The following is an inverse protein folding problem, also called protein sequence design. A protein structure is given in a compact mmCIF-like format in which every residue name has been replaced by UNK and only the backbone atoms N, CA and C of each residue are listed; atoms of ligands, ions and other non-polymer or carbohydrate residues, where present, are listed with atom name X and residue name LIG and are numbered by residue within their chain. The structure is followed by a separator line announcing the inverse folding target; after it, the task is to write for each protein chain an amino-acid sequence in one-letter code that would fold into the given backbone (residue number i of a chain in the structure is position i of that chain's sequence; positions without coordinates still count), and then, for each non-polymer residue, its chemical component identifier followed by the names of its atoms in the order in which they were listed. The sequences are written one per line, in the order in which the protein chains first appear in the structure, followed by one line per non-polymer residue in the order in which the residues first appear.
data_IF_952887074374
#
_entry.id   IF_952887074374
#
_cell.length_a   1.000
_cell.length_b   1.000
_cell.length_c   1.000
_cell.angle_alpha   90.00
_cell.angle_beta   90.00
_cell.angle_gamma   90.00
#
_symmetry.space_group_name_H-M   'P 1'
#
loop_
_entity.id
_entity.type
_entity.pdbx_description
1 polymer ?
#
# COMPACT_ATOMS: atom_id res chain seq x y z
N UNK A 1 -19.49 -35.10 -1.84
CA UNK A 1 -18.85 -33.66 -1.34
C UNK A 1 -19.43 -32.63 -2.82
N UNK A 2 -19.88 -31.34 -1.95
CA UNK A 2 -20.33 -30.39 -2.59
C UNK A 2 -19.47 -29.81 -3.23
N UNK A 3 -19.76 -29.11 -4.67
CA UNK A 3 -19.09 -28.41 -4.99
C UNK A 3 -18.92 -26.68 -4.69
N UNK A 4 -17.62 -26.28 -4.11
CA UNK A 4 -17.36 -25.29 -3.74
C UNK A 4 -17.83 -24.22 -4.40
N UNK A 5 -18.98 -23.37 -4.01
CA UNK A 5 -19.23 -22.16 -5.22
C UNK A 5 -18.10 -21.16 -6.06
N UNK A 6 -18.65 -21.07 -6.90
CA UNK A 6 -17.54 -20.31 -7.83
C UNK A 6 -17.86 -19.19 -7.80
N UNK A 7 -17.04 -18.33 -7.00
CA UNK A 7 -17.51 -16.89 -6.67
C UNK A 7 -16.42 -16.13 -7.86
N UNK A 8 -17.99 -15.86 -8.81
CA UNK A 8 -17.48 -14.82 -9.71
C UNK A 8 -16.77 -13.82 -9.31
N UNK A 9 -15.56 -13.52 -9.95
CA UNK A 9 -14.67 -12.98 -9.52
C UNK A 9 -14.93 -11.33 -10.58
N UNK A 10 -15.71 -10.58 -9.51
CA UNK A 10 -16.04 -9.10 -10.10
C UNK A 10 -15.25 -8.83 -10.97
N UNK A 11 -14.63 -8.51 -11.78
CA UNK A 11 -13.72 -7.80 -12.48
C UNK A 11 -14.00 -6.27 -11.96
N UNK A 12 -13.13 -5.35 -11.58
CA UNK A 12 -12.97 -3.99 -11.26
C UNK A 12 -12.08 -3.05 -12.58
N UNK A 13 -13.27 -2.34 -13.01
CA UNK A 13 -12.37 -1.56 -14.58
C UNK A 13 -11.94 -0.60 -13.79
N UNK A 14 -10.31 -0.53 -14.06
CA UNK A 14 -9.37 0.50 -13.97
C UNK A 14 -10.40 1.80 -14.69
N UNK A 15 -9.86 3.31 -14.27
CA UNK A 15 -9.67 4.50 -14.60
C UNK A 15 -8.67 4.52 -15.61
N UNK A 16 -9.05 5.03 -16.64
CA UNK A 16 -8.06 5.23 -18.15
C UNK A 16 -6.80 6.06 -16.96
N UNK A 17 -5.67 5.76 -17.65
CA UNK A 17 -4.42 6.34 -16.92
C UNK A 17 -3.66 5.38 -15.46
N UNK A 18 -4.66 4.58 -15.37
CA UNK A 18 -4.15 3.65 -14.33
C UNK A 18 -3.76 2.43 -13.96
N UNK A 19 -3.46 1.90 -15.07
CA UNK A 19 -3.27 0.69 -15.86
C UNK A 19 -1.34 0.27 -15.12
N UNK A 20 -1.26 -1.07 -14.63
CA UNK A 20 0.51 -1.38 -13.90
C UNK A 20 1.30 -0.90 -14.68
N UNK A 21 0.73 -0.12 -16.20
CA UNK A 21 2.50 0.55 -16.74
C UNK A 21 2.25 1.96 -16.50
N UNK A 22 1.10 2.34 -16.52
CA UNK A 22 1.17 3.94 -15.81
C UNK A 22 1.49 4.25 -14.39
N UNK A 23 1.51 2.84 -13.45
CA UNK A 23 2.16 3.17 -11.79
C UNK A 23 3.31 3.29 -12.05
N UNK A 24 4.02 2.05 -13.38
CA UNK A 24 5.24 1.73 -13.05
C UNK A 24 5.97 3.26 -14.02
N UNK A 25 5.36 4.27 -15.03
CA UNK A 25 5.81 4.85 -15.60
C UNK A 25 6.04 5.92 -14.31
N UNK A 26 4.85 6.23 -13.52
CA UNK A 26 4.90 7.32 -12.30
C UNK A 26 6.14 6.95 -11.84
N UNK A 27 6.24 5.54 -11.22
CA UNK A 27 7.20 5.27 -10.00
C UNK A 27 9.06 5.68 -10.96
N UNK A 28 9.01 5.49 -12.44
CA UNK A 28 10.19 5.58 -12.89
C UNK A 28 10.44 7.46 -12.58
N UNK A 29 9.31 8.13 -12.76
CA UNK A 29 9.60 9.86 -13.16
C UNK A 29 9.50 10.25 -11.24
N UNK A 30 8.77 9.80 -10.25
CA UNK A 30 8.67 10.35 -9.19
C UNK A 30 10.08 10.65 -8.26
N UNK A 31 10.06 11.47 -7.27
CA UNK A 31 11.56 10.89 -6.72
C UNK A 31 10.75 10.39 -5.58
N UNK A 32 12.27 9.93 -4.88
CA UNK A 32 11.90 8.69 -3.64
C UNK A 32 11.13 9.64 -2.39
N UNK A 33 11.06 11.01 -2.64
CA UNK A 33 10.08 11.91 -1.84
C UNK A 33 8.95 12.22 -1.77
N UNK A 34 8.68 11.63 -3.15
CA UNK A 34 7.37 12.87 -3.62
C UNK A 34 5.88 11.46 -3.23
N UNK A 35 6.10 10.41 -3.28
CA UNK A 35 5.21 9.63 -2.84
C UNK A 35 5.03 8.77 -1.30
N UNK A 36 6.17 9.30 -0.29
CA UNK A 36 6.28 8.65 0.73
C UNK A 36 5.01 10.22 0.96
N UNK A 37 4.78 11.16 1.09
CA UNK A 37 3.41 11.59 2.06
C UNK A 37 4.14 12.07 3.32
N UNK A 38 5.67 12.48 3.84
CA UNK A 38 5.74 13.15 4.47
C UNK A 38 6.69 14.50 4.52
N UNK A 39 6.68 14.58 4.97
CA UNK A 39 8.04 16.13 5.27
C UNK A 39 9.19 16.25 4.31
N UNK A 40 9.47 17.04 3.99
CA UNK A 40 10.89 17.10 2.73
C UNK A 40 12.03 16.91 4.12
N UNK A 41 11.81 17.37 5.37
CA UNK A 41 12.79 17.32 6.33
C UNK A 41 13.04 15.84 7.17
N UNK A 42 11.62 14.70 6.51
CA UNK A 42 12.17 13.91 7.18
C UNK A 42 13.32 12.62 7.08
N UNK A 43 13.51 11.93 7.48
CA UNK A 43 14.79 11.36 7.21
C UNK A 43 14.28 10.15 6.46
N UNK A 44 15.43 9.39 5.67
CA UNK A 44 15.15 8.61 5.01
C UNK A 44 14.37 6.95 6.03
N UNK A 45 13.63 6.62 4.64
CA UNK A 45 12.93 5.53 5.57
C UNK A 45 13.14 4.43 6.39
N UNK A 46 14.29 3.90 5.72
CA UNK A 46 15.41 3.52 7.02
C UNK A 46 15.50 3.97 8.59
N UNK A 47 15.82 4.91 8.73
CA UNK A 47 15.32 5.05 10.00
C UNK A 47 13.91 6.19 10.72
N UNK A 48 13.25 6.28 10.15
CA UNK A 48 11.83 6.24 10.45
C UNK A 48 11.24 5.27 11.55
N UNK A 49 10.71 5.53 12.52
CA UNK A 49 10.00 4.46 13.18
C UNK A 49 9.11 4.86 13.44
N UNK A 50 7.65 4.06 12.88
CA UNK A 50 5.98 4.11 12.93
C UNK A 50 5.61 3.51 13.75
N UNK A 51 5.25 3.72 14.99
CA UNK A 51 4.03 2.71 15.44
C UNK A 51 2.77 2.80 15.46
N UNK A 52 2.10 1.49 15.93
CA UNK A 52 0.94 1.07 15.67
C UNK A 52 -0.39 2.25 15.74
N UNK A 53 0.39 3.17 16.90
CA UNK A 53 -0.69 4.21 16.95
C UNK A 53 -0.86 4.84 16.22
N UNK A 54 0.35 5.83 15.55
CA UNK A 54 0.50 6.45 14.71
C UNK A 54 0.20 5.70 13.30
N UNK A 55 0.46 4.64 12.80
CA UNK A 55 -0.13 4.01 11.41
C UNK A 55 -1.79 3.72 11.37
N UNK A 56 -2.28 4.13 12.76
CA UNK A 56 -3.87 3.77 12.66
C UNK A 56 -4.22 5.21 12.48
N UNK A 57 -3.74 6.31 12.79
CA UNK A 57 -4.21 7.78 11.68
C UNK A 57 -4.61 7.78 10.24
N UNK A 58 -3.28 6.96 9.84
CA UNK A 58 -3.66 6.95 8.55
C UNK A 58 -4.61 6.04 7.79
N UNK A 59 -5.94 6.62 7.94
CA UNK A 59 -7.08 5.54 7.67
C UNK A 59 -8.30 5.24 6.75
N UNK A 60 -7.97 6.13 6.00
CA UNK A 60 -8.87 6.93 4.76
C UNK A 60 -8.29 7.07 2.99
N UNK A 61 -8.84 7.01 2.17
CA UNK A 61 -8.58 7.32 1.13
C UNK A 61 -7.52 8.48 0.56
N UNK A 62 -7.96 9.60 1.29
CA UNK A 62 -6.68 10.41 1.05
C UNK A 62 -5.18 11.09 1.85
N UNK A 63 -5.61 9.71 3.00
CA UNK A 63 -4.33 9.15 3.54
C UNK A 63 -4.34 8.43 4.27
N UNK A 64 -3.73 7.49 3.09
CA UNK A 64 -3.84 5.77 3.51
C UNK A 64 -2.62 5.13 4.07
N UNK A 65 -2.24 4.78 4.99
CA UNK A 65 -1.21 3.74 5.17
C UNK A 65 -1.14 2.46 5.08
N UNK A 66 -0.27 1.53 5.07
CA UNK A 66 -0.63 0.84 5.55
C UNK A 66 0.86 -0.27 6.06
N UNK A 67 1.03 -1.19 7.34
CA UNK A 67 2.29 -2.12 7.18
C UNK A 67 2.37 -3.23 6.20
N UNK A 68 3.36 -3.67 5.73
CA UNK A 68 3.48 -5.09 4.94
C UNK A 68 4.70 -5.29 5.49
N UNK A 69 4.74 -6.36 5.97
CA UNK A 69 5.90 -7.20 6.39
C UNK A 69 6.98 -6.46 7.16
N UNK A 70 6.56 -5.44 8.35
CA UNK A 70 7.61 -4.68 9.04
C UNK A 70 7.70 -3.18 8.32
N UNK A 71 7.17 -2.86 7.02
CA UNK A 71 7.40 -1.68 6.42
C UNK A 71 5.90 -1.14 6.32
N UNK A 72 6.53 0.42 6.85
CA UNK A 72 4.85 1.25 6.34
C UNK A 72 5.19 1.95 5.32
N UNK A 73 3.88 1.97 4.11
CA UNK A 73 3.61 2.22 2.91
C UNK A 73 2.66 3.42 2.93
N UNK A 74 2.66 4.27 2.25
CA UNK A 74 1.54 5.38 1.83
C UNK A 74 1.19 5.01 0.53
N UNK A 75 0.16 4.06 0.65
CA UNK A 75 -1.25 3.96 -0.50
C UNK A 75 -1.76 4.61 -0.90
N UNK A 76 -1.73 6.23 -0.64
CA UNK A 76 -2.89 6.88 -1.61
C UNK A 76 -2.26 7.14 -2.39
N UNK A 77 -1.55 7.54 -3.08
CA UNK A 77 -1.08 7.67 -4.59
C UNK A 77 -1.48 6.36 -5.71
N UNK A 78 -1.28 4.85 -4.41
CA UNK A 78 -1.52 3.82 -5.44
C UNK A 78 -3.49 3.47 -5.37
N UNK A 79 -4.02 3.80 -4.59
CA UNK A 79 -5.35 3.17 -4.51
C UNK A 79 -6.03 3.26 -5.92
N UNK A 80 -6.03 4.23 -6.51
CA UNK A 80 -6.30 3.93 -7.94
C UNK A 80 -5.98 3.01 -9.44
N UNK A 81 -4.50 2.63 -8.93
CA UNK A 81 -3.87 1.82 -9.81
C UNK A 81 -3.99 0.62 -9.23
N UNK A 82 -4.83 -0.27 -7.90
CA UNK A 82 -4.37 -1.37 -7.49
C UNK A 82 -5.58 -1.99 -7.95
N UNK A 83 -5.16 -2.83 -8.93
CA UNK A 83 -6.01 -4.32 -10.13
C UNK A 83 -6.95 -4.81 -9.04
N UNK A 84 -7.21 -4.46 -7.53
CA UNK A 84 -8.10 -5.57 -6.60
C UNK A 84 -9.21 -4.44 -6.18
N UNK A 85 -8.88 -3.18 -6.49
CA UNK A 85 -9.69 -2.13 -6.43
C UNK A 85 -9.27 -1.37 -4.68
N UNK A 86 -10.15 -0.46 -4.75
CA UNK A 86 -9.90 0.78 -3.42
C UNK A 86 -10.80 0.16 -2.26
N UNK A 87 -11.65 -0.77 -2.75
CA UNK A 87 -12.18 -1.38 -1.44
C UNK A 87 -11.40 -2.19 -0.45
N UNK A 88 -10.91 -2.89 -1.31
CA UNK A 88 -9.92 -4.13 -1.00
C UNK A 88 -8.37 -3.92 -0.02
N UNK A 89 -8.24 -2.27 -0.45
CA UNK A 89 -6.79 -1.73 -0.08
C UNK A 89 -7.89 -0.92 1.41
N UNK A 90 -8.60 -0.48 1.61
CA UNK A 90 -9.22 0.25 2.65
C UNK A 90 -9.93 -0.81 3.24
N UNK A 91 -9.40 -2.05 3.45
CA UNK A 91 -9.65 -3.25 4.53
C UNK A 91 -8.24 -3.30 5.27
N UNK A 92 -6.79 -2.70 4.90
CA UNK A 92 -6.01 -2.58 5.80
C UNK A 92 -5.68 -1.13 5.87
N UNK A 93 -6.17 -0.06 5.63
CA UNK A 93 -5.79 1.31 5.57
C UNK A 93 -5.59 1.73 7.24
N UNK A 94 -4.44 1.98 7.88
CA UNK A 94 -4.41 2.36 9.26
C UNK A 94 -3.91 1.45 10.26
N UNK A 95 -3.47 0.16 8.92
CA UNK A 95 -3.32 -1.22 10.08
C UNK A 95 -2.38 -2.05 9.49
N UNK A 96 -1.77 -2.70 9.87
CA UNK A 96 -0.86 -4.02 9.47
C UNK A 96 -1.18 -5.42 8.52
N UNK A 97 -1.20 -4.92 7.14
CA UNK A 97 -2.14 -6.14 6.25
C UNK A 97 -1.15 -6.71 5.55
N UNK A 98 -0.56 -7.09 6.24
CA UNK A 98 0.34 -8.20 6.12
C UNK A 98 -0.03 -9.32 5.52
N UNK A 99 -0.65 -9.97 6.64
CA UNK A 99 -1.55 -11.28 6.42
C UNK A 99 -2.36 -11.53 4.90
N UNK A 100 -3.36 -10.33 5.26
CA UNK A 100 -4.00 -10.09 4.34
C UNK A 100 -3.36 -10.10 2.86
N UNK A 101 -2.72 -9.39 2.02
CA UNK A 101 -1.44 -9.22 1.48
C UNK A 101 -0.95 -10.90 1.08
N UNK A 102 -0.40 -11.37 1.92
CA UNK A 102 0.01 -12.49 1.36
C UNK A 102 -0.95 -13.45 1.21
N UNK A 103 -2.18 -13.25 1.67
CA UNK A 103 -3.15 -14.63 1.58
C UNK A 103 -3.94 -13.87 -0.28
N UNK A 104 -3.61 -13.03 -0.80
CA UNK A 104 -3.95 -12.66 -2.57
C UNK A 104 -2.69 -12.24 -3.11
N UNK A 105 -1.65 -11.68 -2.65
CA UNK A 105 -0.06 -11.23 -3.32
C UNK A 105 1.10 -12.07 -2.71
N UNK A 106 1.15 -13.31 -2.53
CA UNK A 106 2.10 -13.75 -1.54
C UNK A 106 3.73 -13.58 -3.04
N UNK A 107 2.83 -13.77 -4.15
CA UNK A 107 4.34 -13.39 -5.14
C UNK A 107 4.59 -11.84 -5.12
N UNK A 108 4.02 -11.19 -5.14
CA UNK A 108 4.04 -9.65 -5.24
C UNK A 108 5.08 -9.19 -4.26
N UNK A 109 6.00 -8.49 -4.65
CA UNK A 109 7.06 -7.86 -3.78
C UNK A 109 6.24 -6.27 -3.65
N UNK A 110 5.94 -5.97 -2.39
CA UNK A 110 5.76 -4.71 -2.10
C UNK A 110 6.76 -3.48 -2.33
N UNK A 111 8.25 -3.99 -2.00
CA UNK A 111 9.08 -3.15 -2.22
C UNK A 111 9.70 -3.05 -3.06
N UNK A 112 9.51 -2.93 -4.09
CA UNK A 112 9.64 -2.97 -5.76
C UNK A 112 8.47 -2.33 -5.80
N UNK A 113 7.24 -2.75 -5.83
CA UNK A 113 6.35 -1.89 -6.52
C UNK A 113 5.75 -0.87 -5.78
N UNK A 114 5.97 -0.12 -4.38
CA UNK A 114 5.67 0.63 -3.86
C UNK A 114 7.36 1.48 -2.92
N UNK A 115 8.32 0.93 -3.94
CA UNK A 115 9.53 1.56 -3.07
C UNK A 115 9.44 3.46 -3.13
N UNK A 116 9.16 4.11 -3.82
CA UNK A 116 8.99 5.26 -3.40
C UNK A 116 7.84 5.64 -2.75
N UNK A 117 7.02 4.67 -1.97
CA UNK A 117 5.88 4.82 -1.28
C UNK A 117 6.63 4.31 0.25
N UNK A 118 7.77 4.07 0.61
CA UNK A 118 8.09 3.66 1.78
C UNK A 118 8.32 4.53 2.79
N UNK A 119 7.66 5.03 3.71
CA UNK A 119 7.42 5.89 4.95
C UNK A 119 8.55 5.51 6.02
N UNK A 120 8.36 4.14 6.46
CA UNK A 120 9.82 3.85 7.50
C UNK A 120 8.85 2.74 7.98
N UNK A 121 9.58 2.04 9.07
CA UNK A 121 9.50 0.59 9.62
C UNK A 121 8.54 0.64 10.71
N UNK A 122 7.64 -0.10 10.79
CA UNK A 122 6.47 -0.77 11.66
C UNK A 122 7.17 -0.72 13.17
N UNK A 123 7.32 -0.37 14.05
CA UNK A 123 7.58 -0.66 15.30
C UNK A 123 6.70 -1.00 16.62
N UNK A 124 7.03 -1.89 17.19
CA UNK A 124 5.80 -2.20 18.77
C UNK A 124 6.19 -0.77 19.88
N UNK A 125 5.36 -0.38 20.34
CA UNK A 125 5.50 0.70 20.97
C UNK A 125 6.46 0.61 21.72
N UNK A 126 7.41 1.46 22.29
CA UNK A 126 8.47 1.66 23.34
C UNK A 126 7.88 1.55 24.29
#
# INVERSE_FOLDING_TARGET
MPPRPSQTRSKIVLAPGHSPLDWAALMAKASPQDLRGVSANTPPASYVRITRSELRQHNNKQDCWTAINGKVFNLTPYIDFHPGGEKEIMKCAGKDGTSLFNKYHSWVNPNRLLEKCIVGILVDSV
#
